data_IF_993687243099
#
_entry.id   IF_993687243099
#
_cell.length_a   1.000
_cell.length_b   1.000
_cell.length_c   1.000
_cell.angle_alpha   90.00
_cell.angle_beta   90.00
_cell.angle_gamma   90.00
#
_symmetry.space_group_name_H-M   'P 1'
#
loop_
_entity.id
_entity.type
_entity.pdbx_description
1 polymer ?
#
# COMPACT_ATOMS: atom_id res chain seq x y z
N UNK A 1 -0.82 18.57 -5.91
CA UNK A 1 0.13 19.66 -6.96
C UNK A 1 0.18 19.53 -8.34
N UNK A 2 -0.24 18.61 -9.33
CA UNK A 2 -0.61 18.68 -10.12
C UNK A 2 -2.16 19.93 -10.61
N UNK A 3 -2.99 19.56 -9.96
CA UNK A 3 -3.78 20.66 -9.53
C UNK A 3 -3.76 22.45 -8.77
N UNK A 4 -2.74 22.26 -8.67
CA UNK A 4 -2.29 23.50 -8.04
C UNK A 4 -1.20 24.38 -8.83
N UNK A 5 -0.67 23.68 -10.05
CA UNK A 5 0.05 24.26 -10.73
C UNK A 5 1.80 24.18 -9.91
N UNK A 6 1.99 23.33 -8.91
CA UNK A 6 2.92 23.12 -8.23
C UNK A 6 3.99 22.22 -8.97
N UNK A 7 3.37 21.42 -9.89
CA UNK A 7 4.15 20.50 -10.49
C UNK A 7 5.37 21.35 -11.68
N UNK A 8 4.92 22.42 -12.02
CA UNK A 8 5.62 23.07 -13.23
C UNK A 8 7.13 23.12 -12.29
N UNK A 9 7.09 23.34 -10.62
CA UNK A 9 8.45 23.92 -10.23
C UNK A 9 9.11 22.67 -10.32
N UNK A 10 8.53 21.52 -9.91
CA UNK A 10 9.45 20.00 -9.52
C UNK A 10 9.76 19.81 -11.07
N UNK A 11 9.00 19.90 -12.65
CA UNK A 11 9.20 19.70 -13.86
C UNK A 11 10.35 20.48 -14.36
N UNK A 12 10.78 21.86 -13.72
CA UNK A 12 11.60 23.16 -14.08
C UNK A 12 13.06 22.35 -12.97
N UNK A 13 12.81 21.98 -12.17
CA UNK A 13 14.35 21.09 -11.70
C UNK A 13 14.71 19.97 -12.16
N UNK A 14 16.12 19.68 -12.69
CA UNK A 14 16.58 18.44 -13.43
C UNK A 14 16.89 17.41 -12.46
N UNK A 15 15.27 16.42 -12.43
CA UNK A 15 14.81 16.01 -11.38
C UNK A 15 14.73 14.75 -12.49
N UNK A 16 15.61 13.53 -12.20
CA UNK A 16 15.16 12.42 -12.89
C UNK A 16 14.33 11.55 -12.74
N UNK A 17 13.59 10.74 -13.53
CA UNK A 17 12.42 9.84 -12.49
C UNK A 17 12.28 8.81 -11.69
N UNK A 18 13.67 8.72 -11.36
CA UNK A 18 13.93 7.92 -10.17
C UNK A 18 13.79 8.51 -8.87
N UNK A 19 14.20 9.67 -9.22
CA UNK A 19 14.42 10.78 -8.18
C UNK A 19 13.17 11.28 -7.60
N UNK A 20 12.30 11.63 -8.67
CA UNK A 20 10.81 11.70 -8.25
C UNK A 20 10.20 10.34 -7.80
N UNK A 21 10.70 9.26 -8.63
CA UNK A 21 9.95 8.29 -7.34
C UNK A 21 10.14 7.87 -5.91
N UNK A 22 11.25 7.83 -5.99
CA UNK A 22 12.02 7.92 -4.45
C UNK A 22 11.42 9.07 -3.65
N UNK A 23 11.43 10.27 -3.99
CA UNK A 23 11.22 11.44 -3.09
C UNK A 23 9.71 11.30 -2.66
N UNK A 24 8.94 10.99 -3.65
CA UNK A 24 7.43 10.93 -3.35
C UNK A 24 7.00 9.43 -3.08
N UNK A 25 7.39 8.21 -2.96
CA UNK A 25 7.26 6.78 -2.23
C UNK A 25 7.93 7.43 -0.86
N UNK A 26 9.46 7.58 -0.66
CA UNK A 26 9.65 7.79 0.57
C UNK A 26 8.48 8.71 1.44
N UNK A 27 8.30 10.12 1.04
CA UNK A 27 7.43 10.66 1.54
C UNK A 27 6.45 10.21 2.24
N UNK A 28 5.13 9.10 1.33
CA UNK A 28 4.47 8.58 1.51
C UNK A 28 4.99 7.06 2.34
N UNK A 29 5.47 6.33 2.42
CA UNK A 29 6.03 5.73 3.23
C UNK A 29 6.09 6.44 4.74
N UNK A 30 7.20 7.83 4.78
CA UNK A 30 6.95 8.17 6.27
C UNK A 30 5.79 8.36 6.67
N UNK A 31 4.89 9.22 6.23
CA UNK A 31 3.59 9.60 6.68
C UNK A 31 2.65 8.21 7.27
N UNK A 32 2.87 6.80 5.87
CA UNK A 32 2.07 5.52 6.41
C UNK A 32 2.46 4.76 7.84
N UNK A 33 4.10 5.06 7.68
CA UNK A 33 4.20 4.42 9.16
C UNK A 33 3.98 5.56 10.01
N UNK A 34 4.57 6.60 10.10
CA UNK A 34 3.56 7.17 11.21
C UNK A 34 2.33 7.51 11.79
N UNK A 35 1.57 6.98 11.01
CA UNK A 35 0.10 6.42 11.12
C UNK A 35 -0.21 5.51 11.57
N UNK A 36 0.85 4.30 10.78
CA UNK A 36 1.06 2.94 11.50
C UNK A 36 1.03 2.26 12.81
N UNK A 37 2.79 3.31 13.14
CA UNK A 37 2.98 2.82 14.86
C UNK A 37 1.77 3.95 15.54
N UNK A 38 1.09 5.24 15.17
CA UNK A 38 -0.03 5.64 16.16
C UNK A 38 -0.76 4.87 16.22
N UNK A 39 -1.56 4.07 15.65
CA UNK A 39 -2.39 3.08 15.19
C UNK A 39 -2.21 2.23 16.49
N UNK A 40 -0.65 1.68 16.26
CA UNK A 40 -0.56 0.23 17.13
C UNK A 40 0.06 1.03 18.78
N UNK A 41 0.58 1.98 18.40
CA UNK A 41 0.35 2.80 19.78
C UNK A 41 -0.69 2.75 20.40
N UNK A 42 -2.03 3.20 20.11
CA UNK A 42 -3.16 3.38 20.80
C UNK A 42 -3.76 1.96 20.76
N UNK A 43 -3.89 1.21 19.87
CA UNK A 43 -4.01 -0.60 20.20
C UNK A 43 -3.20 -1.11 21.27
N UNK A 44 -2.11 -0.77 21.56
CA UNK A 44 -1.01 -1.30 22.75
C UNK A 44 -2.00 -0.90 24.46
N UNK A 45 -2.31 0.24 24.04
CA UNK A 45 -3.45 0.65 25.19
C UNK A 45 -4.82 -0.48 24.93
N UNK A 46 -5.50 -0.66 24.35
CA UNK A 46 -6.60 -1.82 24.82
C UNK A 46 -6.13 -3.19 24.86
N UNK A 47 -5.52 -3.60 23.56
CA UNK A 47 -5.16 -5.12 23.22
C UNK A 47 -4.04 -5.47 24.26
N UNK A 48 -3.17 -4.68 24.38
CA UNK A 48 -1.92 -5.15 24.96
C UNK A 48 -0.78 -5.33 24.08
N UNK A 49 0.75 -5.36 24.53
CA UNK A 49 1.40 -6.13 23.87
C UNK A 49 1.86 -7.73 23.35
N UNK A 50 1.05 -7.18 21.70
CA UNK A 50 1.65 -8.37 21.48
C UNK A 50 3.24 -8.35 19.94
N UNK A 51 3.76 -9.17 19.93
CA UNK A 51 4.81 -8.80 19.04
C UNK A 51 5.41 -10.53 18.88
N UNK A 52 4.90 -11.22 17.96
CA UNK A 52 5.60 -12.61 18.23
C UNK A 52 6.62 -12.76 17.21
N UNK A 53 6.24 -11.93 16.05
CA UNK A 53 7.80 -12.11 15.05
C UNK A 53 8.00 -10.79 14.56
N UNK A 54 8.85 -10.08 15.29
CA UNK A 54 9.26 -8.05 15.08
C UNK A 54 9.76 -8.09 13.41
N UNK A 55 10.63 -9.33 12.85
CA UNK A 55 11.25 -9.03 11.83
C UNK A 55 9.97 -9.24 10.85
N UNK A 56 8.74 -10.06 10.65
CA UNK A 56 8.03 -10.26 9.83
C UNK A 56 7.04 -8.72 9.97
N UNK A 57 6.70 -7.97 11.00
CA UNK A 57 6.06 -7.71 11.33
C UNK A 57 6.29 -6.03 10.44
N UNK A 58 7.63 -6.03 10.65
CA UNK A 58 8.69 -4.90 9.99
C UNK A 58 8.61 -5.14 8.96
N UNK A 59 8.98 -5.94 8.40
CA UNK A 59 8.74 -6.24 6.75
C UNK A 59 7.87 -6.14 6.15
N UNK A 60 6.67 -6.67 6.77
CA UNK A 60 4.76 -6.55 6.02
C UNK A 60 4.57 -5.13 5.75
N UNK A 61 5.06 -4.26 7.51
CA UNK A 61 4.35 -3.16 7.58
C UNK A 61 5.34 -2.13 6.68
N UNK A 62 6.72 -2.06 6.22
CA UNK A 62 7.48 -1.13 5.37
C UNK A 62 6.85 -2.08 3.81
N UNK A 63 6.84 -3.03 3.44
CA UNK A 63 6.21 -3.89 2.33
C UNK A 63 4.99 -2.99 2.01
N UNK A 64 3.67 -2.90 2.56
CA UNK A 64 3.03 -2.60 2.49
C UNK A 64 2.96 -1.13 2.23
N UNK A 65 3.46 -0.18 2.74
CA UNK A 65 3.76 1.17 3.59
C UNK A 65 4.44 1.56 1.96
N UNK A 66 5.20 0.76 1.48
CA UNK A 66 5.58 0.97 0.36
C UNK A 66 4.64 0.58 -0.76
N UNK A 67 4.65 -0.35 -1.35
CA UNK A 67 3.41 -0.43 -2.03
C UNK A 67 2.13 0.36 -2.39
N UNK A 68 1.89 0.55 -1.26
CA UNK A 68 0.47 2.16 -1.10
C UNK A 68 1.17 3.48 -1.84
N UNK A 69 2.40 3.59 -1.31
CA UNK A 69 2.94 4.44 -1.60
C UNK A 69 2.86 5.35 -3.09
N UNK A 70 3.39 3.43 -3.82
CA UNK A 70 3.87 3.69 -5.11
C UNK A 70 2.56 3.93 -6.04
N UNK A 71 1.57 3.05 -5.49
CA UNK A 71 0.02 3.04 -6.38
C UNK A 71 -0.39 4.49 -6.29
N UNK A 72 -0.33 5.37 -4.98
CA UNK A 72 -0.77 6.68 -4.65
C UNK A 72 -0.49 7.65 -5.66
N UNK A 73 1.41 7.65 -5.83
CA UNK A 73 2.12 8.27 -6.95
C UNK A 73 1.30 7.60 -8.00
N UNK A 74 1.07 6.49 -8.40
CA UNK A 74 0.53 6.11 -9.69
C UNK A 74 -1.04 6.70 -9.95
N UNK A 75 -1.51 6.51 -8.95
CA UNK A 75 -2.93 7.39 -9.25
C UNK A 75 -3.00 8.98 -9.10
N UNK A 76 -1.95 9.53 -8.72
CA UNK A 76 -1.71 11.19 -8.71
C UNK A 76 -0.97 11.20 -10.42
N UNK A 77 -0.25 11.03 -10.86
CA UNK A 77 0.05 10.56 -12.25
C UNK A 77 -0.83 10.72 -12.81
N UNK A 78 -2.07 9.66 -13.13
CA UNK A 78 -3.31 9.29 -13.99
C UNK A 78 -4.44 10.18 -13.62
N UNK A 79 -4.46 10.89 -12.07
CA UNK A 79 -5.84 11.91 -12.13
C UNK A 79 -5.53 13.05 -12.85
N UNK A 80 -6.25 13.73 -13.41
CA UNK A 80 -6.70 14.96 -13.93
C UNK A 80 -7.30 16.08 -12.94
N UNK A 81 -8.26 15.64 -12.44
CA UNK A 81 -9.36 16.13 -11.23
C UNK A 81 -9.06 15.42 -9.89
N UNK A 82 -9.43 16.59 -8.79
CA UNK A 82 -9.75 15.85 -7.70
C UNK A 82 -10.17 14.95 -7.80
N UNK A 83 -11.41 14.50 -7.75
CA UNK A 83 -12.70 13.84 -7.87
C UNK A 83 -11.59 12.53 -8.59
N UNK A 84 -11.05 12.19 -9.31
CA UNK A 84 -10.07 11.39 -9.81
C UNK A 84 -9.46 10.98 -8.42
N UNK A 85 -8.19 11.33 -7.85
CA UNK A 85 -7.42 11.58 -6.75
C UNK A 85 -8.41 10.35 -5.63
N UNK A 86 -9.37 10.43 -4.91
CA UNK A 86 -10.70 9.68 -4.79
C UNK A 86 -11.35 8.62 -4.81
N UNK A 87 -11.38 8.40 -6.41
CA UNK A 87 -11.82 7.46 -7.20
C UNK A 87 -11.40 6.27 -7.08
N UNK A 88 -9.73 6.26 -6.94
CA UNK A 88 -8.99 4.59 -6.68
C UNK A 88 -9.24 4.50 -4.90
N UNK A 89 -8.88 5.18 -4.15
CA UNK A 89 -9.22 4.64 -2.66
C UNK A 89 -10.42 4.90 -2.29
N UNK A 90 -11.61 5.13 -2.64
CA UNK A 90 -13.23 4.80 -2.39
C UNK A 90 -13.71 3.65 -3.41
N UNK A 91 -13.44 3.40 -4.42
CA UNK A 91 -14.03 2.35 -5.22
C UNK A 91 -13.38 1.28 -5.22
N UNK A 92 -11.73 1.10 -5.24
CA UNK A 92 -11.15 0.41 -5.39
C UNK A 92 -10.17 -0.56 -3.89
N UNK A 93 -9.84 0.86 -3.70
CA UNK A 93 -9.10 0.48 -2.27
C UNK A 93 -9.77 -0.26 -1.16
N UNK A 94 -11.39 1.04 -0.31
CA UNK A 94 -12.23 -0.02 0.08
C UNK A 94 -12.63 -1.07 0.32
N UNK A 95 -13.29 -1.38 -0.86
CA UNK A 95 -14.43 -3.05 -0.90
C UNK A 95 -12.92 -3.84 -0.80
N UNK A 96 -11.76 -3.82 -1.49
CA UNK A 96 -10.43 -4.41 -1.26
C UNK A 96 -10.40 -4.49 0.73
N UNK A 97 -10.13 -3.75 0.59
CA UNK A 97 -9.71 -3.45 2.31
C UNK A 97 -11.02 -4.21 3.38
N UNK A 98 -12.54 -4.07 2.96
CA UNK A 98 -13.33 -4.83 3.61
C UNK A 98 -13.40 -6.52 3.24
N UNK A 99 -13.07 -6.68 1.82
CA UNK A 99 -12.59 -8.24 1.80
C UNK A 99 -11.66 -9.10 2.03
N UNK A 100 -10.90 -7.91 2.64
CA UNK A 100 -9.12 -8.15 2.84
C UNK A 100 -9.28 -9.12 4.21
N UNK A 101 -10.38 -9.49 4.85
CA UNK A 101 -10.18 -9.46 5.94
C UNK A 101 -9.75 -9.37 7.00
N UNK A 102 -10.10 -7.49 7.38
CA UNK A 102 -9.36 -7.01 8.11
C UNK A 102 -10.19 -7.35 9.33
N UNK A 103 -11.80 -7.31 9.24
CA UNK A 103 -12.92 -7.30 9.97
C UNK A 103 -12.93 -8.48 10.51
N UNK A 104 -12.86 -9.66 10.10
CA UNK A 104 -13.22 -10.88 9.96
C UNK A 104 -11.93 -12.09 9.35
N UNK A 105 -11.36 -13.34 10.17
CA UNK A 105 -10.84 -13.94 10.20
C UNK A 105 -11.50 -15.16 8.35
N UNK A 106 -10.25 -15.18 7.48
CA UNK A 106 -10.59 -15.55 6.15
C UNK A 106 -10.81 -16.97 6.03
N UNK A 107 -10.34 -17.73 7.17
CA UNK A 107 -10.72 -18.96 7.35
C UNK A 107 -12.46 -19.14 7.60
N UNK A 108 -13.13 -18.36 8.28
CA UNK A 108 -14.80 -18.32 8.80
C UNK A 108 -15.29 -17.90 7.98
N UNK A 109 -14.92 -17.97 6.46
CA UNK A 109 -15.61 -17.33 5.13
C UNK A 109 -16.07 -18.65 4.31
N UNK A 110 -17.66 -18.92 4.35
CA UNK A 110 -17.88 -19.66 3.50
C UNK A 110 -17.67 -19.71 2.24
N UNK A 111 -17.58 -21.03 1.40
CA UNK A 111 -17.13 -21.15 -0.09
C UNK A 111 -18.39 -20.28 -0.96
N UNK A 112 -18.27 -19.66 -1.93
CA UNK A 112 -17.24 -19.06 -3.10
C UNK A 112 -16.69 -17.88 -2.28
N UNK A 113 -16.65 -17.43 -1.25
CA UNK A 113 -16.40 -16.23 -0.83
C UNK A 113 -15.02 -16.29 -0.19
N UNK A 114 -14.69 -17.42 0.43
CA UNK A 114 -13.53 -17.89 0.99
C UNK A 114 -11.77 -17.92 -0.87
N UNK A 115 -12.83 -18.59 -1.64
CA UNK A 115 -11.98 -18.29 -2.42
C UNK A 115 -11.77 -17.46 -3.38
N UNK A 116 -12.66 -16.26 -3.57
CA UNK A 116 -12.97 -14.99 -4.24
C UNK A 116 -11.79 -14.20 -3.22
N UNK A 117 -11.74 -14.11 -1.85
CA UNK A 117 -10.45 -13.24 -0.98
C UNK A 117 -9.44 -13.63 -1.22
N UNK A 118 -8.83 -15.18 -1.63
CA UNK A 118 -7.56 -15.36 -2.41
C UNK A 118 -7.14 -14.51 -3.36
N UNK A 119 -7.87 -13.60 -4.16
CA UNK A 119 -7.57 -13.27 -5.32
C UNK A 119 -7.44 -11.54 -4.80
N UNK A 120 -7.48 -11.23 -3.47
CA UNK A 120 -7.80 -10.35 -2.91
C UNK A 120 -6.33 -9.70 -2.46
N UNK A 121 -5.47 -9.17 -2.83
CA UNK A 121 -3.77 -9.43 -2.28
C UNK A 121 -3.62 -8.26 -0.71
N UNK A 122 -4.89 -7.35 -0.62
CA UNK A 122 -4.88 -6.98 0.60
C UNK A 122 -5.03 -8.15 1.92
N UNK A 123 -5.80 -9.15 1.42
CA UNK A 123 -5.33 -10.88 2.24
C UNK A 123 -4.26 -11.04 2.79
N UNK A 124 -3.27 -10.94 1.96
CA UNK A 124 -1.98 -11.19 2.25
C UNK A 124 -1.33 -10.57 3.17
N UNK A 125 -1.51 -9.47 2.79
CA UNK A 125 -0.63 -7.73 3.41
C UNK A 125 -1.40 -8.13 4.98
N UNK A 126 -2.64 -8.10 5.22
CA UNK A 126 -3.03 -8.20 6.52
C UNK A 126 -3.10 -9.26 7.44
N UNK A 127 -2.39 -10.63 6.65
CA UNK A 127 -2.44 -12.16 6.95
C UNK A 127 -1.00 -12.05 7.57
N UNK A 128 -0.35 -11.26 6.80
CA UNK A 128 1.59 -11.15 7.28
C UNK A 128 1.19 -10.44 8.54
N UNK A 129 0.91 -9.39 8.55
CA UNK A 129 1.27 -8.58 10.01
C UNK A 129 0.40 -8.77 10.76
N UNK A 130 -0.82 -10.02 10.76
CA UNK A 130 -1.65 -10.46 11.87
C UNK A 130 -0.49 -11.94 12.76
N UNK A 131 0.27 -12.34 11.52
CA UNK A 131 1.06 -13.28 11.57
C UNK A 131 1.88 -12.82 12.33
N UNK A 132 2.83 -12.08 11.75
CA UNK A 132 4.07 -11.12 12.37
C UNK A 132 3.51 -10.70 14.02
N UNK A 133 2.40 -9.64 14.30
CA UNK A 133 2.00 -9.26 15.52
C UNK A 133 1.28 -10.67 16.46
N UNK A 134 0.72 -11.57 16.63
CA UNK A 134 -0.65 -12.25 16.97
C UNK A 134 0.64 -14.03 17.32
N UNK A 135 1.39 -14.14 15.86
CA UNK A 135 2.08 -15.45 15.38
C UNK A 135 0.88 -16.35 15.08
N UNK A 136 -0.19 -16.23 15.00
CA UNK A 136 -1.12 -17.15 13.99
C UNK A 136 -1.38 -16.19 12.67
N UNK A 137 -1.48 -17.07 11.47
CA UNK A 137 -2.26 -16.81 10.01
C UNK A 137 -2.83 -17.79 9.70
N UNK A 138 -4.02 -17.43 9.01
CA UNK A 138 -4.71 -18.52 7.77
C UNK A 138 -3.48 -18.88 6.91
N UNK A 139 -2.67 -17.84 6.61
CA UNK A 139 -1.98 -18.32 4.91
C UNK A 139 -0.62 -18.28 5.74
N UNK A 140 0.59 -19.04 4.62
CA UNK A 140 1.72 -19.19 5.10
C UNK A 140 2.43 -17.37 4.84
N UNK A 141 3.41 -17.41 5.67
CA UNK A 141 3.54 -15.79 5.62
C UNK A 141 4.73 -15.65 4.29
N UNK A 142 5.22 -16.46 4.06
CA UNK A 142 6.16 -16.81 2.81
C UNK A 142 5.75 -16.16 1.49
N UNK A 143 4.38 -16.93 1.66
CA UNK A 143 3.60 -16.96 0.61
C UNK A 143 2.98 -14.96 -0.03
N UNK A 144 2.44 -14.22 1.07
CA UNK A 144 2.37 -13.12 1.98
C UNK A 144 3.14 -12.29 1.49
N UNK A 145 4.10 -12.68 1.36
CA UNK A 145 5.89 -11.95 1.28
C UNK A 145 6.32 -12.04 -0.13
N UNK A 146 5.93 -12.60 -0.79
CA UNK A 146 6.35 -13.29 -2.48
C UNK A 146 5.21 -12.30 -3.19
N UNK A 147 4.01 -12.45 -2.41
CA UNK A 147 3.07 -11.42 -3.13
C UNK A 147 3.44 -9.92 -3.31
N UNK A 148 3.04 -9.91 -2.10
CA UNK A 148 3.49 -8.45 -1.38
C UNK A 148 4.93 -7.87 -2.63
N UNK A 149 6.21 -8.20 -2.48
CA UNK A 149 7.11 -8.36 -3.60
C UNK A 149 6.76 -8.21 -4.51
N UNK A 150 5.43 -9.07 -5.23
CA UNK A 150 5.64 -8.70 -7.20
C UNK A 150 4.63 -7.90 -6.90
N UNK A 151 3.90 -7.29 -6.03
CA UNK A 151 2.73 -6.11 -6.05
C UNK A 151 4.11 -5.06 -6.56
N UNK A 152 5.34 -4.82 -5.54
CA UNK A 152 5.64 -3.96 -5.30
C UNK A 152 6.91 -3.55 -6.48
N UNK A 153 7.15 -4.85 -6.74
CA UNK A 153 8.14 -4.93 -8.28
C UNK A 153 7.27 -3.95 -9.24
N UNK A 154 6.10 -4.88 -9.32
CA UNK A 154 4.80 -4.63 -10.57
C UNK A 154 4.91 -3.07 -10.03
N UNK A 155 3.89 -2.80 -9.50
CA UNK A 155 3.82 -1.17 -9.42
C UNK A 155 4.56 -0.02 -9.64
N UNK A 156 6.15 -0.65 -9.02
CA UNK A 156 7.00 0.07 -9.40
C UNK A 156 7.35 0.37 -10.91
N UNK A 157 7.64 -0.99 -11.34
CA UNK A 157 7.82 -0.94 -12.93
C UNK A 157 6.73 0.02 -14.12
N UNK A 158 5.54 -0.02 -13.60
CA UNK A 158 4.46 0.60 -14.03
C UNK A 158 4.85 2.29 -13.82
N UNK A 159 4.82 2.61 -12.47
CA UNK A 159 4.97 3.94 -12.08
C UNK A 159 6.61 4.45 -12.67
N UNK A 160 6.96 4.26 -12.53
CA UNK A 160 8.33 4.29 -13.28
C UNK A 160 8.23 4.27 -14.77
N UNK A 161 7.56 3.35 -15.31
CA UNK A 161 6.99 3.89 -16.82
C UNK A 161 6.60 5.23 -17.07
N UNK A 162 5.49 5.30 -16.29
CA UNK A 162 4.75 6.70 -16.43
C UNK A 162 5.52 7.72 -16.81
N UNK A 163 6.25 8.19 -15.60
CA UNK A 163 7.21 8.47 -15.16
C UNK A 163 8.13 8.99 -16.50
N UNK A 164 8.58 7.97 -16.40
CA UNK A 164 10.09 8.06 -17.65
C UNK A 164 9.60 8.60 -18.77
N UNK A 165 8.20 8.01 -19.46
CA UNK A 165 7.68 8.62 -20.70
C UNK A 165 6.97 10.04 -20.41
N UNK A 166 6.95 10.36 -19.63
CA UNK A 166 6.14 11.95 -19.23
C UNK A 166 4.72 11.52 -19.34
N UNK A 167 4.15 10.51 -19.42
CA UNK A 167 2.66 10.47 -19.26
C UNK A 167 1.87 11.81 -18.84
N UNK A 168 1.08 12.49 -19.31
CA UNK A 168 0.14 13.40 -18.79
C UNK A 168 0.96 14.48 -17.85
N UNK A 169 2.14 14.80 -17.66
CA UNK A 169 2.99 15.53 -16.94
C UNK A 169 3.61 17.09 -17.76
N UNK A 170 2.95 16.48 -19.10
CA UNK A 170 3.51 17.98 -20.12
C UNK A 170 1.97 18.21 -20.47
N UNK A 171 1.12 19.33 -19.99
CA UNK A 171 0.02 19.55 -20.27
C UNK A 171 -0.01 20.92 -19.74
#
# INVERSE_FOLDING_TARGET
>A
MKIQGTIVDLLVAPLGPGELLLGFVGGGMVRGLVVGLLTWGVALVFAGFQLAHPLVTLGFLLGTAYVFSVLGLATAIWAEKFEQINFFPTFVMLPLTFLGGVFYSISRLPEPWRTISHFNPMVYMVEGLRYGMLGTGALPPALGALILFLLAVGSTAVTYALLARGYKLKQ
#
